data_IF_492897118863
#
_entry.id   IF_492897118863
#
_cell.length_a   1.000
_cell.length_b   1.000
_cell.length_c   1.000
_cell.angle_alpha   90.00
_cell.angle_beta   90.00
_cell.angle_gamma   90.00
#
_symmetry.space_group_name_H-M   'P 1'
#
loop_
_entity.id
_entity.type
_entity.pdbx_description
1 polymer ?
#
# COMPACT_ATOMS: atom_id res chain seq x y z
N UNK A 1 -13.43 16.40 -21.27
CA UNK A 1 -14.81 16.15 -21.05
C UNK A 1 -15.34 14.92 -22.09
N UNK A 2 -14.44 14.59 -23.38
CA UNK A 2 -14.51 13.54 -23.90
C UNK A 2 -14.15 12.02 -23.05
N UNK A 3 -13.30 12.12 -22.86
CA UNK A 3 -12.35 10.49 -21.46
C UNK A 3 -13.61 10.39 -20.11
N UNK A 4 -14.43 11.52 -19.66
CA UNK A 4 -15.35 10.98 -18.93
C UNK A 4 -16.82 10.81 -18.97
N UNK A 5 -17.67 10.95 -20.56
CA UNK A 5 -18.34 10.20 -20.90
C UNK A 5 -18.09 8.72 -21.35
N UNK A 6 -17.29 8.83 -22.43
CA UNK A 6 -16.38 7.21 -22.28
C UNK A 6 -16.61 6.24 -20.86
N UNK A 7 -15.86 7.06 -20.02
CA UNK A 7 -15.86 6.35 -18.79
C UNK A 7 -17.10 5.64 -17.97
N UNK A 8 -18.45 6.93 -18.11
CA UNK A 8 -19.49 6.73 -17.67
C UNK A 8 -20.31 5.79 -18.28
N UNK A 9 -20.08 5.57 -19.47
CA UNK A 9 -20.59 4.46 -20.57
C UNK A 9 -20.16 3.36 -19.99
N UNK A 10 -18.68 3.19 -20.09
CA UNK A 10 -17.86 1.68 -19.71
C UNK A 10 -18.53 1.11 -18.83
N UNK A 11 -18.99 2.18 -17.44
CA UNK A 11 -19.33 1.83 -15.75
C UNK A 11 -20.86 1.22 -16.14
N UNK A 12 -21.65 1.91 -16.74
CA UNK A 12 -23.17 1.37 -17.24
C UNK A 12 -23.47 0.32 -17.88
N UNK A 13 -22.32 0.23 -19.26
CA UNK A 13 -22.42 -0.72 -20.00
C UNK A 13 -21.78 -1.95 -19.86
N UNK A 14 -21.43 -2.02 -18.68
CA UNK A 14 -20.30 -3.07 -17.65
C UNK A 14 -19.25 -3.54 -19.13
N UNK A 15 -18.74 -3.00 -20.28
CA UNK A 15 -18.09 -3.15 -21.06
C UNK A 15 -16.94 -2.15 -21.38
N UNK A 16 -15.69 -2.02 -22.16
CA UNK A 16 -14.42 -0.99 -22.20
C UNK A 16 -13.48 -1.07 -20.82
N UNK A 17 -12.49 -0.52 -21.42
CA UNK A 17 -11.12 -0.32 -20.26
C UNK A 17 -11.90 0.10 -19.15
N UNK A 18 -12.34 1.08 -18.74
CA UNK A 18 -13.28 1.56 -17.17
C UNK A 18 -13.74 0.49 -16.53
N UNK A 19 -14.35 -1.00 -16.88
CA UNK A 19 -14.66 -1.84 -16.53
C UNK A 19 -13.50 -2.72 -15.93
N UNK A 20 -12.05 -2.72 -15.71
CA UNK A 20 -11.35 -3.46 -14.90
C UNK A 20 -10.43 -2.81 -13.93
N UNK A 21 -9.90 -3.12 -13.53
CA UNK A 21 -8.90 -2.39 -11.87
C UNK A 21 -7.82 -1.48 -12.41
N UNK A 22 -8.07 -0.78 -12.13
CA UNK A 22 -6.87 0.33 -12.48
C UNK A 22 -5.98 -0.45 -12.76
N UNK A 23 -4.83 -1.35 -11.49
CA UNK A 23 -3.87 -2.41 -11.53
C UNK A 23 -3.79 -3.73 -12.29
N UNK A 24 -3.90 -3.95 -13.61
CA UNK A 24 -4.37 -4.97 -14.29
C UNK A 24 -3.28 -6.03 -14.16
N UNK A 25 -2.23 -5.93 -13.83
CA UNK A 25 -1.04 -7.20 -13.76
C UNK A 25 -0.25 -6.42 -11.72
N UNK A 26 -0.55 -7.64 -11.09
CA UNK A 26 0.30 -7.69 -9.92
C UNK A 26 0.89 -8.84 -9.75
N UNK A 27 2.04 -8.79 -9.27
CA UNK A 27 3.09 -9.47 -8.79
C UNK A 27 4.02 -9.16 -7.32
N UNK A 28 4.35 -10.67 -6.40
CA UNK A 28 5.16 -10.46 -5.66
C UNK A 28 6.47 -11.64 -6.12
N UNK A 29 7.82 -10.42 -5.07
CA UNK A 29 8.69 -10.70 -5.45
C UNK A 29 9.29 -10.89 -4.13
N UNK A 30 10.71 -11.42 -3.82
CA UNK A 30 11.31 -10.97 -2.71
C UNK A 30 12.70 -9.93 -3.38
N UNK A 31 13.11 -8.76 -2.05
CA UNK A 31 14.09 -7.73 -2.50
C UNK A 31 15.70 -8.22 -3.29
N UNK A 32 15.81 -9.74 -1.90
CA UNK A 32 17.42 -10.00 -2.64
C UNK A 32 16.59 -11.67 -1.95
N UNK A 33 17.92 -12.28 -2.07
CA UNK A 33 17.78 -13.91 -1.84
C UNK A 33 18.16 -14.19 0.06
N UNK A 34 18.57 -13.26 0.61
CA UNK A 34 17.61 -13.61 2.10
C UNK A 34 16.46 -13.72 2.36
N UNK A 35 15.42 -13.21 1.94
CA UNK A 35 13.85 -13.10 2.11
C UNK A 35 13.60 -14.31 1.96
N UNK A 36 13.07 -14.98 3.07
CA UNK A 36 12.28 -16.27 3.67
C UNK A 36 11.18 -16.46 2.34
N UNK A 37 10.27 -14.87 2.42
CA UNK A 37 9.24 -15.10 1.62
C UNK A 37 8.89 -13.43 1.00
N UNK A 38 8.40 -13.40 -0.32
CA UNK A 38 8.30 -12.15 -1.42
C UNK A 38 8.16 -11.33 0.10
N UNK A 39 8.90 -10.50 -0.07
CA UNK A 39 8.72 -8.45 0.91
C UNK A 39 8.22 -7.60 -0.65
N UNK A 40 8.34 -7.56 -1.61
CA UNK A 40 7.53 -6.86 -2.43
C UNK A 40 6.02 -7.44 -3.31
N UNK A 41 5.26 -6.49 -3.59
CA UNK A 41 4.39 -6.23 -4.15
C UNK A 41 4.78 -4.82 -5.13
N UNK A 42 4.04 -5.77 -6.81
CA UNK A 42 4.25 -5.41 -8.01
C UNK A 42 2.58 -5.00 -8.33
N UNK A 43 2.14 -3.83 -8.83
CA UNK A 43 0.91 -3.33 -9.78
C UNK A 43 1.49 -2.58 -10.74
N UNK A 44 1.15 -3.03 -11.99
CA UNK A 44 1.13 -1.87 -12.94
C UNK A 44 -0.24 -1.52 -13.72
N UNK A 45 -0.39 -0.30 -13.91
CA UNK A 45 -1.46 0.44 -14.39
C UNK A 45 -0.93 0.84 -15.77
N UNK A 46 -2.06 1.14 -16.65
CA UNK A 46 -2.09 1.00 -17.86
C UNK A 46 -1.89 2.43 -18.34
N UNK A 47 -1.69 3.32 -17.44
CA UNK A 47 -1.66 5.24 -17.33
C UNK A 47 -0.40 5.83 -16.77
N UNK A 48 -0.04 6.46 -17.05
CA UNK A 48 0.68 7.64 -16.97
C UNK A 48 0.65 8.90 -16.31
N UNK A 49 1.08 8.89 -15.01
CA UNK A 49 0.60 10.54 -14.14
C UNK A 49 1.49 11.07 -13.12
N UNK A 50 1.56 11.91 -12.91
CA UNK A 50 2.65 12.48 -11.49
C UNK A 50 1.84 11.81 -9.92
N UNK A 51 0.38 11.75 -9.83
CA UNK A 51 0.62 11.71 -8.59
C UNK A 51 -1.02 10.34 -8.89
N UNK A 52 -0.47 9.55 -8.14
CA UNK A 52 -1.79 8.35 -8.54
C UNK A 52 -3.09 8.51 -8.00
N UNK A 53 -4.58 8.79 -8.58
CA UNK A 53 -5.35 9.16 -8.07
C UNK A 53 -5.94 10.62 -8.70
N UNK A 54 -4.57 11.23 -9.58
CA UNK A 54 -4.86 12.32 -10.47
C UNK A 54 -5.85 12.48 -11.64
N UNK A 55 -6.43 13.47 -12.02
CA UNK A 55 -7.60 14.06 -12.95
C UNK A 55 -6.68 14.03 -14.08
N UNK A 56 -5.30 14.56 -14.08
CA UNK A 56 -4.48 14.52 -15.49
C UNK A 56 -3.86 13.15 -15.74
N UNK A 57 -3.46 12.55 -16.81
CA UNK A 57 -2.72 11.98 -17.35
C UNK A 57 -1.96 12.72 -18.16
N UNK A 58 -0.40 12.31 -18.64
CA UNK A 58 0.64 12.98 -19.16
C UNK A 58 0.07 12.66 -20.49
N UNK A 59 0.52 13.52 -21.54
CA UNK A 59 0.20 14.12 -22.94
C UNK A 59 1.03 12.37 -23.66
N UNK A 60 2.09 11.83 -23.27
CA UNK A 60 2.75 10.71 -23.91
C UNK A 60 1.97 9.58 -23.51
N UNK A 61 2.39 8.35 -24.39
CA UNK A 61 2.22 6.58 -23.86
C UNK A 61 2.97 6.00 -23.01
N UNK A 62 2.18 5.99 -22.24
CA UNK A 62 2.79 5.56 -20.55
C UNK A 62 2.50 4.45 -19.64
N UNK A 63 2.97 3.72 -19.09
CA UNK A 63 3.14 2.83 -18.13
C UNK A 63 3.15 2.75 -16.61
N UNK A 64 2.92 2.96 -15.50
CA UNK A 64 3.36 3.41 -14.41
C UNK A 64 3.19 1.68 -13.67
N UNK A 65 4.33 0.85 -13.42
CA UNK A 65 5.06 -0.02 -12.37
C UNK A 65 5.29 0.69 -11.10
N UNK A 66 4.43 -0.24 -10.33
CA UNK A 66 4.53 0.66 -8.71
C UNK A 66 4.99 -0.52 -8.00
N UNK A 67 5.89 -0.71 -7.52
CA UNK A 67 6.42 -1.60 -5.96
C UNK A 67 6.01 -1.28 -4.57
N UNK A 68 5.89 -2.19 -3.84
CA UNK A 68 5.38 -1.36 -2.75
C UNK A 68 6.18 -2.77 -1.67
N UNK A 69 6.46 -1.97 -0.42
CA UNK A 69 7.45 -2.96 0.71
C UNK A 69 6.20 -3.51 1.36
N UNK A 70 6.04 -4.92 1.32
CA UNK A 70 4.20 -5.51 2.08
C UNK A 70 5.06 -5.64 3.38
N UNK A 71 6.51 -6.02 3.56
CA UNK A 71 6.77 -6.06 5.13
C UNK A 71 7.50 -5.12 5.88
N UNK A 72 6.99 -3.84 6.07
CA UNK A 72 7.72 -3.20 6.44
C UNK A 72 7.71 -2.28 7.61
N UNK A 73 9.44 -2.25 7.72
CA UNK A 73 9.65 -2.45 9.84
C UNK A 73 9.56 -0.89 10.30
N UNK A 74 9.29 -0.12 9.22
CA UNK A 74 9.06 1.36 9.97
C UNK A 74 7.97 1.62 10.52
N UNK A 75 7.54 2.58 11.87
CA UNK A 75 6.68 2.30 12.54
C UNK A 75 6.47 4.24 12.38
N UNK A 76 5.14 4.23 12.00
CA UNK A 76 4.52 5.80 12.77
C UNK A 76 3.59 5.92 14.20
N UNK A 77 2.96 6.80 13.85
CA UNK A 77 2.11 7.18 15.07
C UNK A 77 0.91 8.36 14.86
N UNK A 78 -0.19 7.99 15.79
CA UNK A 78 -0.97 8.89 15.64
C UNK A 78 -1.79 9.44 16.90
N UNK A 79 -1.97 10.68 17.05
CA UNK A 79 -1.98 11.39 18.55
C UNK A 79 -3.09 12.45 18.91
N UNK A 80 -4.43 12.32 19.79
CA UNK A 80 -4.80 13.15 19.57
C UNK A 80 -4.32 14.52 20.12
N UNK A 81 -4.93 15.74 19.33
CA UNK A 81 -4.14 17.31 19.39
C UNK A 81 -4.83 17.76 20.36
N UNK A 82 -6.53 17.90 21.11
CA UNK A 82 -7.29 18.49 21.75
C UNK A 82 -8.33 17.68 22.23
N UNK A 83 -9.04 18.03 23.17
CA UNK A 83 -10.64 17.26 23.42
C UNK A 83 -11.36 17.78 22.78
N UNK A 84 -11.42 18.29 21.28
CA UNK A 84 -12.37 18.97 20.91
C UNK A 84 -12.37 18.02 19.74
N UNK A 85 -13.73 17.51 19.81
CA UNK A 85 -13.71 16.13 18.18
C UNK A 85 -13.44 16.50 17.13
N UNK A 86 -13.92 17.83 16.71
CA UNK A 86 -13.27 18.57 15.33
C UNK A 86 -12.09 18.44 15.13
N UNK A 87 -10.90 18.64 15.57
CA UNK A 87 -9.29 18.73 15.56
C UNK A 87 -9.20 17.64 15.16
N UNK A 88 -8.58 17.61 13.80
CA UNK A 88 -8.06 16.19 13.21
C UNK A 88 -6.92 15.74 13.99
N UNK A 89 -6.96 14.35 14.20
CA UNK A 89 -5.64 13.70 14.81
C UNK A 89 -3.96 14.28 14.11
N UNK A 90 -3.46 14.26 14.47
CA UNK A 90 -1.78 14.46 14.20
C UNK A 90 -0.97 12.76 13.51
N UNK A 91 -1.21 12.93 12.19
CA UNK A 91 -1.09 11.41 12.26
C UNK A 91 0.62 11.85 11.29
N UNK A 92 1.68 10.90 12.06
CA UNK A 92 2.89 10.60 11.32
C UNK A 92 2.94 9.53 10.82
N UNK A 93 2.71 9.00 9.52
CA UNK A 93 3.53 7.95 9.09
C UNK A 93 5.20 7.57 9.33
N UNK A 94 5.81 8.52 9.51
CA UNK A 94 7.38 7.97 9.50
C UNK A 94 8.06 7.01 8.33
N UNK A 95 7.35 7.19 7.08
CA UNK A 95 7.63 6.34 6.11
C UNK A 95 8.93 6.02 5.82
N UNK A 96 10.17 5.13 5.40
CA UNK A 96 11.57 4.75 5.11
C UNK A 96 12.21 5.45 6.24
N UNK A 97 12.00 5.00 7.37
CA UNK A 97 12.90 5.57 8.82
C UNK A 97 13.78 4.52 9.50
N UNK A 98 13.78 3.44 9.07
CA UNK A 98 14.92 2.12 9.14
C UNK A 98 15.41 2.01 7.80
N UNK A 99 16.57 1.55 7.84
CA UNK A 99 17.51 1.11 7.63
C UNK A 99 17.06 -0.34 6.10
N UNK A 100 16.71 -0.77 6.52
CA UNK A 100 15.94 -1.82 5.95
C UNK A 100 15.35 -1.85 4.96
N UNK A 101 13.90 -0.85 5.73
CA UNK A 101 12.78 -0.42 4.65
C UNK A 101 13.76 0.40 3.31
N UNK A 102 14.06 1.83 3.66
CA UNK A 102 14.95 2.03 2.57
C UNK A 102 15.61 1.18 1.42
N UNK A 103 16.68 -0.02 2.08
CA UNK A 103 17.52 -0.82 1.09
C UNK A 103 16.10 -1.95 -0.05
N UNK A 104 15.10 -2.08 0.98
CA UNK A 104 13.69 -2.67 -0.04
C UNK A 104 13.17 -2.16 -0.80
N UNK A 105 13.44 -0.42 -0.80
CA UNK A 105 12.56 0.27 -1.62
C UNK A 105 13.56 0.78 -3.22
N UNK A 106 14.62 0.81 -2.84
CA UNK A 106 16.17 0.47 -3.40
C UNK A 106 16.06 -0.57 -4.28
N UNK A 107 16.00 -1.73 -3.89
CA UNK A 107 15.96 -2.97 -4.83
C UNK A 107 14.40 -3.38 -5.36
N UNK A 108 13.29 -2.94 -5.13
CA UNK A 108 12.15 -2.32 -5.28
C UNK A 108 12.19 -1.66 -6.82
N UNK A 109 12.72 -0.91 -6.35
CA UNK A 109 13.01 0.31 -8.18
C UNK A 109 13.98 -0.31 -9.17
N UNK A 110 14.97 -0.67 -8.26
CA UNK A 110 16.14 -1.78 -9.51
C UNK A 110 15.26 -2.75 -9.99
N UNK A 111 14.37 -3.47 -9.21
CA UNK A 111 13.60 -4.85 -9.54
C UNK A 111 13.06 -4.56 -10.99
N UNK A 112 12.17 -3.07 -10.84
CA UNK A 112 11.33 -2.47 -12.06
C UNK A 112 11.87 -2.07 -13.07
N UNK A 113 13.00 -1.70 -13.13
CA UNK A 113 13.68 -1.50 -14.00
C UNK A 113 14.78 -2.62 -14.79
N UNK A 114 14.81 -3.41 -13.88
CA UNK A 114 15.10 -4.69 -14.28
C UNK A 114 14.68 -5.38 -15.38
N UNK A 115 12.85 -5.15 -14.74
CA UNK A 115 11.68 -5.89 -15.57
C UNK A 115 11.28 -5.14 -16.78
N UNK A 116 11.41 -3.40 -16.50
CA UNK A 116 10.77 -3.31 -17.83
C UNK A 116 11.84 -2.50 -19.02
N UNK A 117 12.99 -2.57 -18.60
CA UNK A 117 13.91 -1.73 -19.52
C UNK A 117 15.02 -3.19 -20.17
N UNK A 118 15.42 -3.94 -18.90
CA UNK A 118 15.91 -5.36 -19.16
C UNK A 118 15.60 -6.86 -19.88
N UNK A 119 13.95 -6.64 -19.90
CA UNK A 119 13.22 -7.95 -20.51
C UNK A 119 13.20 -7.38 -22.46
N UNK A 120 13.08 -8.45 -23.32
CA UNK A 120 13.07 -8.94 -24.40
C UNK A 120 11.55 -8.71 -24.51
N UNK A 121 10.53 -8.54 -23.47
CA UNK A 121 9.14 -8.53 -23.90
C UNK A 121 8.87 -7.00 -23.56
N UNK A 122 9.36 -6.18 -23.37
CA UNK A 122 9.62 -4.86 -23.32
C UNK A 122 10.76 -3.92 -24.07
N UNK A 123 11.03 -4.79 -25.09
CA UNK A 123 12.88 -4.44 -25.76
C UNK A 123 11.74 -3.60 -26.61
N UNK A 124 10.57 -4.28 -27.98
CA UNK A 124 10.05 -3.64 -28.56
C UNK A 124 9.30 -2.58 -28.53
N UNK A 125 8.58 -2.08 -27.60
CA UNK A 125 8.46 -0.82 -27.31
C UNK A 125 9.27 0.03 -26.89
N UNK A 126 10.17 0.04 -27.04
CA UNK A 126 11.75 0.86 -26.59
C UNK A 126 10.95 1.67 -25.52
N UNK A 127 11.12 1.29 -24.24
CA UNK A 127 10.85 1.81 -22.67
C UNK A 127 11.62 3.03 -22.59
N UNK A 128 11.33 3.97 -22.06
CA UNK A 128 12.29 5.04 -21.19
C UNK A 128 11.25 5.34 -20.11
N UNK A 129 12.62 5.15 -19.41
CA UNK A 129 12.37 5.75 -17.63
C UNK A 129 12.17 7.07 -17.63
N UNK A 130 11.05 7.65 -17.62
CA UNK A 130 10.47 8.88 -17.13
C UNK A 130 11.04 9.13 -15.60
N UNK A 131 10.29 8.66 -14.26
CA UNK A 131 10.85 8.75 -13.05
C UNK A 131 11.21 7.45 -12.52
N UNK A 132 11.80 7.43 -11.19
CA UNK A 132 13.05 8.43 -10.89
C UNK A 132 13.69 9.00 -11.93
N UNK A 133 14.31 8.45 -12.78
CA UNK A 133 15.54 8.91 -14.01
C UNK A 133 16.45 7.65 -13.62
N UNK A 134 17.00 7.19 -14.80
CA UNK A 134 17.54 6.07 -15.35
C UNK A 134 18.87 6.54 -14.71
N UNK A 135 19.36 7.48 -15.11
CA UNK A 135 20.60 8.30 -14.14
C UNK A 135 20.69 8.08 -13.32
N UNK A 136 19.96 8.24 -12.27
CA UNK A 136 20.47 7.88 -10.51
C UNK A 136 20.45 6.21 -10.64
N UNK A 137 21.65 6.02 -10.05
CA UNK A 137 22.23 4.44 -9.75
C UNK A 137 22.87 4.14 -8.65
N UNK A 138 23.24 5.13 -7.36
CA UNK A 138 23.33 4.68 -5.92
C UNK A 138 21.72 4.79 -5.44
N UNK A 139 21.59 3.56 -4.28
CA UNK A 139 20.60 3.56 -3.55
C UNK A 139 20.05 4.33 -2.89
N UNK A 140 20.73 5.57 -2.23
CA UNK A 140 20.38 6.30 -0.82
C UNK A 140 19.67 7.31 -2.34
N UNK A 141 20.35 7.91 -3.36
CA UNK A 141 20.03 8.70 -4.25
C UNK A 141 18.85 8.30 -5.11
N UNK A 142 18.36 7.11 -5.20
CA UNK A 142 17.31 6.36 -5.89
C UNK A 142 16.32 6.47 -4.65
N UNK A 143 16.57 6.08 -3.47
CA UNK A 143 15.57 6.19 -2.26
C UNK A 143 15.05 7.60 -2.61
N UNK A 144 15.49 8.62 -2.28
CA UNK A 144 15.23 10.32 -1.86
C UNK A 144 14.65 10.46 -3.40
N UNK A 145 14.81 10.32 -4.67
CA UNK A 145 14.30 10.72 -5.44
C UNK A 145 12.91 9.96 -5.52
N UNK A 146 12.88 8.85 -5.40
CA UNK A 146 11.97 8.17 -5.07
C UNK A 146 10.58 8.52 -4.48
N UNK A 147 11.04 9.05 -3.27
CA UNK A 147 10.41 9.52 -2.05
C UNK A 147 9.68 10.62 -2.06
N UNK A 148 10.10 11.29 -3.82
CA UNK A 148 9.43 12.77 -3.92
C UNK A 148 7.69 12.15 -4.74
N UNK A 149 7.58 10.93 -5.15
CA UNK A 149 6.87 10.46 -5.39
C UNK A 149 6.10 9.09 -5.29
N UNK A 150 6.52 8.57 -4.14
CA UNK A 150 5.91 7.19 -3.28
C UNK A 150 5.13 8.07 -2.28
N UNK A 151 3.77 7.03 -2.21
CA UNK A 151 2.64 7.23 -1.61
C UNK A 151 2.31 6.47 -0.48
N UNK A 152 1.31 6.73 0.22
CA UNK A 152 0.43 5.20 0.73
C UNK A 152 -0.40 4.52 -0.68
N UNK A 153 -0.27 3.17 -0.57
CA UNK A 153 -1.53 2.41 -1.01
C UNK A 153 -2.58 1.86 -0.53
N UNK A 154 -2.71 3.08 0.56
CA UNK A 154 -4.17 2.86 1.63
C UNK A 154 -4.29 1.33 2.36
N UNK A 155 -3.56 0.99 2.98
CA UNK A 155 -3.41 -0.16 3.64
C UNK A 155 -2.34 -0.06 5.31
N UNK A 156 -2.50 1.34 6.07
CA UNK A 156 -2.32 1.13 7.41
C UNK A 156 -2.85 0.48 8.07
N UNK A 157 -2.09 0.21 9.13
CA UNK A 157 -2.40 -0.83 10.50
C UNK A 157 -1.83 -1.02 11.36
N UNK A 158 -2.77 -1.59 12.98
CA UNK A 158 -1.23 -1.34 13.57
C UNK A 158 -1.46 -0.07 14.62
N UNK A 159 -2.19 0.50 14.58
CA UNK A 159 -2.76 2.08 15.83
C UNK A 159 -3.53 1.26 16.73
N UNK A 160 -4.29 0.23 16.65
CA UNK A 160 -4.92 -0.42 17.77
C UNK A 160 -4.78 -1.88 18.11
N UNK A 161 -3.67 -2.04 17.97
CA UNK A 161 -2.81 -3.47 17.45
C UNK A 161 -2.98 -4.44 18.56
N UNK A 162 -3.63 -5.61 18.36
CA UNK A 162 -3.93 -7.02 18.99
C UNK A 162 -1.90 -7.29 19.90
N UNK A 163 -2.44 -8.07 20.61
CA UNK A 163 -1.38 -9.07 21.19
C UNK A 163 -1.51 -9.14 22.79
N UNK A 164 -0.80 -9.37 23.35
CA UNK A 164 -0.93 -9.76 25.01
C UNK A 164 0.36 -8.83 25.47
N UNK A 165 1.05 -8.01 24.94
CA UNK A 165 2.55 -7.23 25.85
C UNK A 165 1.04 -5.75 25.97
N UNK A 166 2.25 -5.35 27.23
CA UNK A 166 1.80 -3.88 27.61
C UNK A 166 1.67 -2.76 26.77
N UNK A 167 1.73 -2.49 25.49
CA UNK A 167 1.42 -2.53 24.47
C UNK A 167 1.03 -2.32 23.69
N UNK A 168 -0.01 -3.17 23.84
CA UNK A 168 -1.54 -4.37 23.10
C UNK A 168 -2.38 -3.01 23.51
N UNK A 169 -3.04 -2.42 22.72
CA UNK A 169 -4.81 -1.99 22.54
C UNK A 169 -5.63 -3.03 22.65
N UNK A 170 -5.53 -4.32 21.89
CA UNK A 170 -6.93 -5.05 22.13
C UNK A 170 -6.25 -6.28 22.17
N UNK A 171 -7.19 -7.13 23.28
CA UNK A 171 -6.13 -8.71 23.65
C UNK A 171 -7.21 -9.87 22.05
N UNK A 172 -6.98 -10.70 22.47
CA UNK A 172 -6.92 -11.85 20.99
C UNK A 172 -8.89 -12.28 20.54
N UNK A 173 -9.88 -11.54 21.56
CA UNK A 173 -11.39 -11.26 21.27
C UNK A 173 -11.19 -9.80 20.98
N UNK A 174 -10.55 -9.11 20.32
CA UNK A 174 -10.55 -8.03 20.34
C UNK A 174 -10.72 -6.38 21.37
N UNK A 175 -11.14 -7.33 22.96
CA UNK A 175 -11.49 -6.24 23.80
C UNK A 175 -10.63 -5.53 24.20
N UNK A 176 -10.65 -3.93 23.73
CA UNK A 176 -9.91 -2.65 24.45
C UNK A 176 -9.68 -2.99 26.01
N UNK A 177 -8.18 -3.37 25.92
CA UNK A 177 -7.38 -3.68 27.29
C UNK A 177 -7.61 -2.45 28.51
N UNK A 178 -8.13 -2.52 29.65
CA UNK A 178 -8.44 -1.65 30.53
C UNK A 178 -9.72 -0.97 30.61
N UNK A 179 -10.66 -1.19 29.23
CA UNK A 179 -11.79 -0.43 29.42
C UNK A 179 -12.88 -1.37 28.89
N UNK A 180 -13.80 -1.56 29.80
CA UNK A 180 -15.34 -3.19 29.85
C UNK A 180 -16.29 -2.22 28.11
N UNK A 181 -16.50 -2.91 27.94
CA UNK A 181 -17.59 -3.71 26.54
C UNK A 181 -17.01 -2.52 25.70
N UNK A 182 -15.74 -2.83 25.63
CA UNK A 182 -15.34 -1.69 23.98
C UNK A 182 -15.02 -2.48 23.40
N UNK A 183 -14.63 -2.28 22.02
CA UNK A 183 -14.08 -3.46 21.04
C UNK A 183 -13.23 -2.59 19.83
N UNK A 184 -12.28 -2.84 19.56
CA UNK A 184 -12.00 -2.32 18.31
C UNK A 184 -11.97 -3.53 16.95
N UNK A 185 -12.56 -3.17 16.17
CA UNK A 185 -12.56 -4.30 14.72
C UNK A 185 -12.46 -3.96 13.47
N UNK A 186 -11.18 -3.80 13.10
CA UNK A 186 -11.05 -3.46 11.76
C UNK A 186 -9.36 -3.23 11.53
N UNK A 187 -9.17 -2.70 10.26
CA UNK A 187 -6.98 -3.35 10.34
C UNK A 187 -6.56 -2.83 10.97
N UNK A 188 -6.63 -1.78 11.81
CA UNK A 188 -6.13 -1.51 13.17
C UNK A 188 -5.35 -2.19 14.04
N UNK A 189 -6.20 -3.41 14.32
CA UNK A 189 -6.22 -4.34 15.14
C UNK A 189 -4.53 -5.24 14.62
N UNK A 190 -4.29 -5.12 13.00
CA UNK A 190 -3.12 -6.08 12.89
C UNK A 190 -1.69 -5.71 13.31
N UNK A 191 -1.25 -6.32 13.93
CA UNK A 191 0.06 -5.64 14.73
C UNK A 191 1.12 -5.48 13.28
N UNK A 192 1.03 -6.01 12.07
CA UNK A 192 1.97 -6.22 10.85
C UNK A 192 0.88 -5.87 9.47
N UNK A 193 1.13 -5.59 8.18
CA UNK A 193 0.51 -5.66 7.24
C UNK A 193 0.66 -7.41 6.83
N UNK A 194 -0.54 -7.82 6.22
CA UNK A 194 -0.42 -9.37 6.51
C UNK A 194 0.18 -9.96 4.96
N UNK A 195 1.02 -9.04 4.50
CA UNK A 195 1.77 -9.93 3.47
C UNK A 195 1.29 -9.32 1.72
N UNK A 196 0.35 -8.07 1.84
CA UNK A 196 -0.52 -7.76 0.66
C UNK A 196 -1.48 -6.55 0.80
N UNK A 197 -2.71 -6.43 0.01
CA UNK A 197 -3.87 -5.69 0.46
C UNK A 197 -4.56 -6.15 1.65
N UNK A 198 -4.95 -5.13 2.35
CA UNK A 198 -5.61 -5.51 3.76
C UNK A 198 -7.05 -5.94 3.44
N UNK A 199 -8.00 -5.80 2.48
CA UNK A 199 -9.26 -5.63 2.63
C UNK A 199 -9.47 -7.44 2.87
N UNK A 200 -9.01 -8.25 2.41
CA UNK A 200 -9.38 -9.50 2.72
C UNK A 200 -9.46 -10.19 4.32
N UNK A 201 -7.93 -9.58 5.02
CA UNK A 201 -8.08 -9.96 6.05
C UNK A 201 -9.05 -9.05 7.20
N UNK A 202 -9.40 -7.98 6.62
CA UNK A 202 -10.06 -6.94 7.29
C UNK A 202 -11.53 -7.26 7.69
N UNK A 203 -11.88 -7.84 6.81
CA UNK A 203 -13.59 -8.81 6.29
C UNK A 203 -13.53 -10.19 7.16
N UNK A 204 -12.20 -10.40 7.08
CA UNK A 204 -12.02 -12.24 8.05
C UNK A 204 -12.16 -11.90 9.26
N UNK A 205 -11.58 -10.67 9.70
CA UNK A 205 -11.23 -9.98 11.13
C UNK A 205 -12.93 -9.64 12.08
N UNK A 206 -13.76 -8.94 10.79
CA UNK A 206 -14.68 -8.68 11.13
C UNK A 206 -15.66 -9.79 11.13
N UNK A 207 -15.79 -10.98 10.47
CA UNK A 207 -16.57 -11.79 10.50
C UNK A 207 -16.73 -12.73 12.02
N UNK A 208 -14.97 -12.74 12.05
CA UNK A 208 -14.20 -13.83 13.25
C UNK A 208 -14.91 -13.24 14.79
N UNK A 209 -15.32 -11.63 14.62
CA UNK A 209 -15.21 -10.43 15.58
C UNK A 209 -16.89 -10.89 16.02
N UNK A 210 -17.71 -10.93 15.23
CA UNK A 210 -19.11 -11.19 15.31
C UNK A 210 -19.44 -12.06 15.77
N UNK A 211 -18.59 -13.55 15.76
CA UNK A 211 -18.80 -14.78 16.57
C UNK A 211 -18.71 -14.49 17.51
N UNK A 212 -17.40 -13.97 18.06
CA UNK A 212 -16.79 -13.36 19.50
C UNK A 212 -18.49 -12.55 20.20
N UNK A 213 -19.02 -11.78 19.38
CA UNK A 213 -19.72 -11.12 20.03
C UNK A 213 -21.05 -11.62 20.67
N UNK A 214 -21.53 -12.44 19.79
CA UNK A 214 -22.04 -13.51 19.89
C UNK A 214 -22.03 -14.19 21.10
N UNK A 215 -21.12 -15.12 20.88
CA UNK A 215 -20.85 -15.96 22.15
C UNK A 215 -20.73 -15.01 23.52
N UNK A 216 -20.36 -13.71 24.10
CA UNK A 216 -20.18 -12.96 25.16
C UNK A 216 -21.47 -12.64 25.58
N UNK A 217 -22.62 -12.53 24.43
CA UNK A 217 -24.21 -12.00 24.73
C UNK A 217 -24.95 -13.15 24.89
N UNK A 218 -24.40 -14.43 24.99
CA UNK A 218 -25.14 -15.88 25.32
C UNK A 218 -24.92 -16.02 26.53
#
# INVERSE_FOLDING_TARGET
>A
LVCLVGSEMCIRDRSGPMTMGASQVCGFAKSDNSRETPNLQFHVQPISTDILGATKLHDFDGITPTVANIRPTSRGEINIVSSNIKDKPKIKMNYLSTEDDRYVAAQGLKLVRKIMLGTDTFKKYQPEEYRPGIHIKDDEELVKAGSDYTQTIFHPVGTCRMGQDENSVVNERLKVNGIENLRVVDASVMPNITSGNTNAPTIMIAEKASDMILEDNL
#
